data_IF_957484330859
#
_entry.id   IF_957484330859
#
_cell.length_a   1.000
_cell.length_b   1.000
_cell.length_c   1.000
_cell.angle_alpha   90.00
_cell.angle_beta   90.00
_cell.angle_gamma   90.00
#
_symmetry.space_group_name_H-M   'P 1'
#
loop_
_entity.id
_entity.type
_entity.pdbx_description
1 polymer ?
#
# COMPACT_ATOMS: atom_id res chain seq x y z
N UNK A 1 5.26 -3.31 -15.18
CA UNK A 1 4.62 -2.85 -13.83
C UNK A 1 5.86 -2.51 -12.70
N UNK A 2 6.25 -1.26 -12.67
CA UNK A 2 7.01 -0.57 -11.82
C UNK A 2 5.76 -0.28 -10.75
N UNK A 3 6.89 -0.79 -9.17
CA UNK A 3 5.97 -1.30 -8.05
C UNK A 3 6.78 -0.55 -6.95
N UNK A 4 6.36 -0.15 -5.96
CA UNK A 4 6.41 0.55 -4.97
C UNK A 4 5.33 0.20 -3.69
N UNK A 5 6.55 -0.11 -2.91
CA UNK A 5 6.08 -1.16 -1.50
C UNK A 5 6.43 -0.17 -0.31
N UNK A 6 5.30 0.99 -0.10
CA UNK A 6 5.49 1.63 1.12
C UNK A 6 5.01 1.54 2.33
N UNK A 7 5.51 2.28 3.16
CA UNK A 7 5.23 2.28 4.68
C UNK A 7 4.88 3.88 4.90
N UNK A 8 3.71 4.56 5.15
CA UNK A 8 3.44 5.87 4.90
C UNK A 8 4.19 6.70 6.33
N UNK A 9 4.36 7.87 5.94
CA UNK A 9 5.05 8.47 7.25
C UNK A 9 3.93 8.81 8.54
N UNK A 10 4.24 8.34 10.00
CA UNK A 10 3.41 8.52 10.74
C UNK A 10 2.76 10.13 10.94
N UNK A 11 1.84 10.64 10.41
CA UNK A 11 1.48 11.93 10.17
C UNK A 11 0.49 12.35 11.73
N UNK A 12 -0.49 11.76 11.51
CA UNK A 12 -1.91 11.12 12.77
C UNK A 12 -1.37 10.77 14.12
N UNK A 13 -0.01 11.41 15.16
CA UNK A 13 -0.19 10.56 16.22
C UNK A 13 -1.67 10.31 16.83
N UNK A 14 -1.92 9.24 16.60
CA UNK A 14 -3.20 9.38 17.63
C UNK A 14 -2.11 9.18 19.41
N UNK A 15 -2.40 10.11 19.79
CA UNK A 15 -2.22 10.71 21.49
C UNK A 15 -2.36 9.74 22.34
N UNK A 16 -1.56 8.46 22.36
CA UNK A 16 -1.15 7.61 23.70
C UNK A 16 -1.12 8.30 24.54
N UNK A 17 -1.73 7.75 25.63
CA UNK A 17 -1.29 8.09 26.97
C UNK A 17 -0.95 7.44 27.75
N UNK A 18 0.43 6.90 26.91
CA UNK A 18 2.43 6.30 26.81
C UNK A 18 2.80 7.90 27.58
N UNK A 19 3.42 7.79 28.99
CA UNK A 19 4.16 8.77 29.39
C UNK A 19 4.98 9.12 28.22
N UNK A 20 5.73 10.61 27.92
CA UNK A 20 6.75 10.64 26.93
C UNK A 20 8.23 10.12 27.37
N UNK A 21 8.34 9.52 28.33
CA UNK A 21 9.81 8.80 28.92
C UNK A 21 9.62 7.49 28.42
N UNK A 22 8.40 7.01 27.73
CA UNK A 22 8.49 4.92 27.19
C UNK A 22 8.28 5.71 25.78
N UNK A 23 8.09 6.76 25.10
CA UNK A 23 8.13 7.06 23.31
C UNK A 23 9.35 6.90 23.34
N UNK A 24 10.33 6.79 23.78
CA UNK A 24 12.17 7.05 23.40
C UNK A 24 12.32 5.69 22.87
N UNK A 25 11.67 4.35 23.35
CA UNK A 25 11.86 3.18 23.43
C UNK A 25 11.23 2.48 22.62
N UNK A 26 10.19 3.44 21.61
CA UNK A 26 9.46 2.45 20.34
C UNK A 26 10.26 2.22 19.46
N UNK A 27 10.80 0.76 19.24
CA UNK A 27 11.48 0.13 18.17
C UNK A 27 10.36 0.09 16.57
N UNK A 28 11.09 -0.17 16.03
CA UNK A 28 10.37 -0.06 14.37
C UNK A 28 10.92 -1.73 13.97
N UNK A 29 10.10 -2.11 13.62
CA UNK A 29 10.02 -3.25 13.30
C UNK A 29 9.33 -3.74 11.76
N UNK A 30 10.87 -4.23 10.45
CA UNK A 30 10.34 -4.42 9.38
C UNK A 30 8.61 -5.05 9.47
N UNK A 31 7.94 -4.10 8.17
CA UNK A 31 7.21 -4.51 7.74
C UNK A 31 6.89 -6.13 7.04
N UNK A 32 6.55 -7.07 7.76
CA UNK A 32 7.31 -8.62 7.35
C UNK A 32 6.69 -8.76 6.47
N UNK A 33 4.51 -9.00 6.68
CA UNK A 33 4.13 -9.13 5.52
C UNK A 33 4.21 -8.28 4.06
N UNK A 34 4.83 -6.96 4.27
CA UNK A 34 4.62 -6.40 2.87
C UNK A 34 5.72 -6.94 2.51
N UNK A 35 6.87 -7.19 3.15
CA UNK A 35 8.57 -7.47 2.50
C UNK A 35 8.15 -9.23 1.90
N UNK A 36 6.99 -10.00 2.59
CA UNK A 36 7.03 -11.43 1.97
C UNK A 36 6.08 -11.23 0.19
N UNK A 37 5.57 -10.43 0.44
CA UNK A 37 4.75 -9.99 -0.82
C UNK A 37 5.44 -9.39 -1.85
N UNK A 38 6.58 -8.75 -1.29
CA UNK A 38 7.61 -8.07 -2.44
C UNK A 38 8.36 -8.94 -3.18
N UNK A 39 9.06 -9.74 -1.87
CA UNK A 39 10.04 -10.99 -2.43
C UNK A 39 9.27 -11.87 -3.53
N UNK A 40 7.99 -12.16 -2.78
CA UNK A 40 7.23 -13.43 -3.94
C UNK A 40 7.03 -13.10 -5.26
N UNK A 41 6.26 -11.18 -4.95
CA UNK A 41 5.91 -11.26 -6.52
C UNK A 41 7.47 -11.24 -7.43
N UNK A 42 8.66 -10.49 -6.70
CA UNK A 42 9.85 -10.65 -7.38
C UNK A 42 10.96 -12.25 -7.79
N UNK A 43 10.31 -12.82 -7.06
CA UNK A 43 10.31 -14.59 -7.68
C UNK A 43 9.34 -15.25 -8.45
N UNK A 44 8.60 -15.03 -8.48
CA UNK A 44 7.51 -15.44 -9.73
C UNK A 44 7.77 -14.66 -10.91
N UNK A 45 8.35 -12.95 -10.98
CA UNK A 45 8.20 -12.71 -11.67
C UNK A 45 9.36 -12.23 -12.54
N UNK A 46 10.27 -12.60 -11.91
CA UNK A 46 11.10 -11.64 -12.38
C UNK A 46 11.97 -10.20 -12.09
N UNK A 47 10.94 -9.52 -12.13
CA UNK A 47 11.04 -7.82 -11.72
C UNK A 47 11.68 -7.57 -10.39
N UNK A 48 11.87 -6.50 -10.33
CA UNK A 48 12.17 -5.48 -9.49
C UNK A 48 11.15 -4.67 -8.48
N UNK A 49 10.88 -4.54 -7.38
CA UNK A 49 10.40 -3.57 -6.82
C UNK A 49 10.71 -2.88 -6.01
N UNK A 50 10.70 -1.49 -5.47
CA UNK A 50 11.18 -0.83 -4.49
C UNK A 50 10.14 -0.53 -3.28
N UNK A 51 11.06 -0.70 -2.09
CA UNK A 51 10.59 -0.64 -0.87
C UNK A 51 10.86 0.76 -0.22
N UNK A 52 9.96 1.81 0.08
CA UNK A 52 10.38 2.67 1.27
C UNK A 52 9.90 2.48 2.59
N UNK A 53 10.41 2.65 3.53
CA UNK A 53 10.08 2.66 5.06
C UNK A 53 9.75 3.95 5.71
N UNK A 54 8.86 4.66 5.53
CA UNK A 54 9.10 6.25 5.90
C UNK A 54 9.34 6.49 7.52
N UNK A 55 8.85 5.23 8.68
CA UNK A 55 8.58 5.59 10.06
C UNK A 55 10.29 5.53 10.51
N UNK A 56 10.84 4.08 10.38
CA UNK A 56 12.16 3.93 10.51
C UNK A 56 13.64 4.67 10.31
N UNK A 57 13.18 5.29 8.65
CA UNK A 57 14.17 6.18 8.00
C UNK A 57 14.07 7.90 8.32
N UNK A 58 12.90 8.24 8.91
CA UNK A 58 12.54 9.42 9.31
C UNK A 58 12.24 10.17 8.25
N UNK A 59 11.42 9.43 7.06
CA UNK A 59 11.01 10.20 5.84
C UNK A 59 9.73 10.94 6.68
N UNK A 60 10.43 12.48 5.45
CA UNK A 60 8.63 13.06 5.78
C UNK A 60 7.60 13.13 4.28
N UNK A 61 6.92 13.39 4.65
CA UNK A 61 6.23 13.15 3.44
C UNK A 61 6.39 14.04 2.33
N UNK A 62 7.44 15.10 2.45
CA UNK A 62 8.01 15.63 0.84
C UNK A 62 8.58 14.79 0.48
N UNK A 63 9.71 14.48 1.32
CA UNK A 63 10.87 13.53 1.19
C UNK A 63 10.16 12.55 0.58
N UNK A 64 9.31 11.47 1.21
CA UNK A 64 8.63 10.82 0.53
C UNK A 64 8.13 11.21 -1.55
N UNK A 65 7.27 11.68 -1.38
CA UNK A 65 6.67 12.68 -2.64
C UNK A 65 8.33 12.81 -3.47
N UNK A 66 9.45 13.23 -3.07
CA UNK A 66 10.14 13.44 -3.97
C UNK A 66 11.07 12.23 -4.25
N UNK A 67 10.99 11.18 -3.64
CA UNK A 67 11.70 9.82 -3.66
C UNK A 67 10.61 9.24 -4.88
N UNK A 68 9.15 9.17 -4.65
CA UNK A 68 7.68 8.77 -5.76
C UNK A 68 8.30 9.45 -6.92
N UNK A 69 8.43 10.80 -7.37
CA UNK A 69 8.42 11.53 -8.44
C UNK A 69 9.85 11.25 -9.30
N UNK A 70 10.70 10.56 -8.41
CA UNK A 70 12.10 9.77 -9.19
C UNK A 70 12.22 8.27 -9.28
N UNK A 71 11.55 7.90 -8.61
CA UNK A 71 10.90 5.97 -8.76
C UNK A 71 9.83 5.86 -9.79
N UNK A 72 8.87 6.98 -9.87
CA UNK A 72 7.81 7.08 -11.34
C UNK A 72 7.14 5.74 -10.86
N UNK A 73 6.65 5.35 -10.22
CA UNK A 73 5.93 3.79 -9.68
C UNK A 73 4.57 3.74 -11.03
N UNK A 74 3.99 2.69 -11.66
CA UNK A 74 3.12 2.91 -11.94
C UNK A 74 1.75 2.15 -10.56
N UNK A 75 2.21 1.63 -10.02
CA UNK A 75 1.18 1.17 -8.29
C UNK A 75 2.31 1.46 -6.93
N UNK A 76 1.42 1.86 -6.03
CA UNK A 76 2.13 1.67 -4.74
C UNK A 76 1.31 0.88 -3.90
N UNK A 77 1.83 0.29 -3.15
CA UNK A 77 1.17 -1.07 -2.36
C UNK A 77 1.29 -0.69 -1.28
N UNK A 78 0.58 -0.73 0.04
CA UNK A 78 0.84 -0.31 1.20
C UNK A 78 -0.08 -1.26 2.24
N UNK A 79 0.74 -1.67 3.24
CA UNK A 79 -0.16 -2.67 4.09
C UNK A 79 -0.68 -2.04 5.33
N UNK A 80 -1.82 -1.95 5.56
CA UNK A 80 -2.28 -1.26 7.18
C UNK A 80 -3.20 -2.32 8.01
N UNK A 81 -2.65 -1.13 8.88
CA UNK A 81 -3.83 -1.72 10.40
C UNK A 81 -4.78 -0.48 10.48
N UNK A 82 -6.13 -0.98 11.85
CA UNK A 82 -6.81 0.14 11.68
C UNK A 82 -6.09 1.39 12.23
N UNK A 83 -5.48 1.27 13.16
CA UNK A 83 -4.93 2.80 13.67
C UNK A 83 -4.32 3.33 12.47
N UNK A 84 -3.13 3.17 11.62
CA UNK A 84 -2.21 3.86 10.81
C UNK A 84 -3.28 4.00 9.67
N UNK A 85 -4.86 3.77 9.50
CA UNK A 85 -5.27 4.22 7.79
C UNK A 85 -5.24 5.55 7.71
N UNK A 86 -5.17 5.89 8.76
CA UNK A 86 -5.14 7.63 8.53
C UNK A 86 -4.16 8.58 7.39
N UNK A 87 -2.94 7.53 8.46
CA UNK A 87 -1.39 8.47 7.13
C UNK A 87 -1.55 7.39 5.37
N UNK A 88 -2.11 6.10 5.85
CA UNK A 88 -2.59 5.65 4.79
C UNK A 88 -3.32 6.33 3.33
N UNK A 89 -4.73 6.85 4.03
CA UNK A 89 -5.02 7.63 3.17
C UNK A 89 -4.89 9.19 2.88
N UNK A 90 -3.99 9.89 3.68
CA UNK A 90 -3.64 10.81 3.34
C UNK A 90 -2.70 11.03 2.48
N UNK A 91 -1.13 9.84 2.46
CA UNK A 91 -0.53 9.36 1.88
C UNK A 91 -1.29 9.24 0.09
N UNK A 92 -2.22 7.84 0.16
CA UNK A 92 -2.96 7.76 -1.42
C UNK A 92 -3.78 9.31 -1.66
N UNK A 93 -3.99 10.32 -0.46
CA UNK A 93 -4.48 11.63 -1.36
C UNK A 93 -3.50 12.53 -2.12
N UNK A 94 -2.30 12.42 -1.53
CA UNK A 94 -1.07 13.46 -1.79
C UNK A 94 -0.69 12.39 -3.03
N UNK A 95 -0.75 11.55 -2.88
CA UNK A 95 -0.17 10.18 -4.28
C UNK A 95 -1.00 10.92 -5.51
N UNK A 96 -2.46 10.87 -5.39
CA UNK A 96 -3.16 10.68 -6.60
C UNK A 96 -3.16 11.97 -7.00
N UNK A 97 -3.10 13.10 -6.33
CA UNK A 97 -3.20 14.59 -6.59
C UNK A 97 -1.94 14.94 -7.31
N UNK A 98 -0.65 14.24 -7.27
CA UNK A 98 0.44 14.41 -8.07
C UNK A 98 0.52 13.56 -9.32
N UNK A 99 -0.24 12.86 -9.01
CA UNK A 99 -0.40 11.38 -10.16
C UNK A 99 -1.77 10.66 -10.03
N UNK A 100 -3.02 11.32 -10.70
CA UNK A 100 -3.99 10.71 -10.61
C UNK A 100 -3.91 9.64 -11.22
N UNK A 101 -3.10 9.45 -12.16
CA UNK A 101 -3.26 7.84 -12.92
C UNK A 101 -2.43 6.28 -12.06
N UNK A 102 -1.74 6.93 -10.78
CA UNK A 102 -1.22 6.37 -10.20
C UNK A 102 -1.88 5.07 -9.49
N UNK A 103 -1.74 3.81 -9.54
CA UNK A 103 -2.69 2.59 -8.96
C UNK A 103 -2.31 2.86 -7.49
N UNK A 104 -3.82 2.74 -6.76
CA UNK A 104 -3.10 2.68 -4.82
C UNK A 104 -3.70 1.18 -4.77
N UNK A 105 -2.82 0.26 -3.89
CA UNK A 105 -3.36 -1.27 -3.43
C UNK A 105 -3.25 -0.76 -2.22
N UNK A 106 -4.38 -1.49 -1.11
CA UNK A 106 -4.45 -1.60 0.41
C UNK A 106 -4.71 -2.98 0.56
N UNK A 107 -3.39 -3.37 0.97
CA UNK A 107 -3.52 -4.83 1.67
C UNK A 107 -3.30 -4.58 3.51
N UNK A 108 -3.61 -5.77 4.02
CA UNK A 108 -3.18 -5.76 5.85
C UNK A 108 -4.37 -5.88 6.37
N UNK A 109 -4.01 -6.46 7.89
CA UNK A 109 -5.56 -6.55 8.56
C UNK A 109 -6.45 -5.97 8.44
N UNK A 110 -6.53 -4.73 8.27
CA UNK A 110 -7.64 -3.53 8.34
C UNK A 110 -8.56 -4.10 7.25
N UNK A 111 -7.60 -4.46 6.20
CA UNK A 111 -8.56 -4.36 4.77
C UNK A 111 -9.00 -6.05 4.74
N UNK A 112 -8.94 -6.84 5.67
CA UNK A 112 -9.04 -8.05 6.26
C UNK A 112 -10.57 -8.40 6.67
N UNK A 113 -10.57 -6.69 7.15
CA UNK A 113 -11.91 -6.44 8.21
C UNK A 113 -12.56 -5.78 7.25
N UNK A 114 -12.49 -4.89 6.56
CA UNK A 114 -13.37 -3.98 6.22
C UNK A 114 -12.87 -3.88 4.83
N UNK A 115 -12.73 -4.94 3.57
CA UNK A 115 -12.56 -4.94 2.42
C UNK A 115 -13.31 -3.81 1.38
N UNK A 116 -14.98 -4.00 1.99
CA UNK A 116 -15.93 -3.04 1.17
C UNK A 116 -15.54 -1.73 1.55
N UNK A 117 -15.37 -1.37 2.51
CA UNK A 117 -15.78 0.45 3.35
C UNK A 117 -14.08 0.71 2.51
N UNK A 118 -13.29 0.03 2.37
CA UNK A 118 -11.48 0.32 1.97
C UNK A 118 -11.89 0.86 0.76
N UNK A 119 -12.31 -0.03 -0.08
CA UNK A 119 -12.23 -0.31 -1.62
C UNK A 119 -12.93 1.39 -1.72
N UNK A 120 -14.09 1.69 -1.16
CA UNK A 120 -15.57 2.80 -0.94
C UNK A 120 -14.41 4.26 -1.33
N UNK A 121 -13.17 4.37 -0.47
CA UNK A 121 -12.53 5.24 -0.62
C UNK A 121 -12.36 6.04 -1.67
N UNK A 122 -11.73 7.27 -1.87
CA UNK A 122 -12.34 7.45 -3.49
C UNK A 122 -10.37 7.41 -3.66
N UNK A 123 -9.55 7.74 -3.39
CA UNK A 123 -7.67 7.32 -3.35
C UNK A 123 -8.03 5.97 -3.96
N UNK A 124 -8.39 4.57 -3.37
CA UNK A 124 -8.02 3.51 -3.44
C UNK A 124 -8.74 2.85 -4.24
N UNK A 125 -7.58 2.03 -5.27
CA UNK A 125 -8.23 1.46 -6.73
C UNK A 125 -8.24 -0.04 -6.44
N UNK A 126 -7.22 -0.62 -5.58
CA UNK A 126 -7.50 -1.89 -5.48
C UNK A 126 -7.35 -2.62 -3.95
N UNK A 127 -8.06 -3.61 -3.43
CA UNK A 127 -7.48 -4.02 -2.18
C UNK A 127 -7.35 -5.23 -2.69
N UNK A 128 -6.85 -5.65 -1.67
CA UNK A 128 -5.96 -7.21 -1.62
C UNK A 128 -6.13 -7.81 0.10
N UNK A 129 -6.51 -8.40 -0.07
CA UNK A 129 -7.01 -9.88 1.27
C UNK A 129 -7.02 -11.15 1.55
N UNK A 130 -6.46 -11.66 2.79
CA UNK A 130 -6.18 -13.18 2.86
C UNK A 130 -4.67 -13.20 2.73
N UNK A 131 -4.70 -13.73 2.46
CA UNK A 131 -2.92 -14.58 1.81
C UNK A 131 -2.31 -13.26 0.46
N UNK A 132 -1.66 -12.17 0.67
CA UNK A 132 -1.09 -11.24 -0.43
C UNK A 132 -0.77 -11.46 -1.45
N UNK A 133 0.38 -12.65 -1.00
CA UNK A 133 1.44 -12.88 -2.00
C UNK A 133 1.13 -13.29 -3.31
N UNK A 134 0.29 -14.61 -3.66
CA UNK A 134 -0.49 -15.10 -4.78
C UNK A 134 -1.21 -14.17 -5.25
N UNK A 135 -2.15 -13.12 -4.31
CA UNK A 135 -3.51 -12.28 -4.80
C UNK A 135 -2.82 -10.99 -5.51
N UNK A 136 -1.63 -10.58 -4.93
CA UNK A 136 -1.06 -9.08 -5.12
C UNK A 136 -0.45 -9.82 -6.59
N UNK A 137 0.28 -10.57 -6.62
CA UNK A 137 1.01 -11.13 -8.10
C UNK A 137 0.06 -11.26 -9.10
N UNK A 138 -0.54 -11.97 -8.91
CA UNK A 138 -1.90 -12.90 -10.05
C UNK A 138 -2.85 -11.02 -10.52
N UNK A 139 -3.10 -10.12 -9.27
CA UNK A 139 -3.25 -9.09 -10.03
C UNK A 139 -2.58 -7.95 -10.62
N UNK A 140 -0.99 -7.92 -10.28
CA UNK A 140 -0.52 -7.32 -11.12
C UNK A 140 0.31 -7.79 -12.19
N UNK A 141 0.36 -8.94 -12.63
CA UNK A 141 0.23 -9.52 -13.64
C UNK A 141 -0.98 -9.45 -14.75
N UNK A 142 -2.12 -10.11 -14.28
CA UNK A 142 -3.67 -9.60 -14.54
C UNK A 142 -3.20 -7.86 -15.34
N UNK A 143 -3.31 -6.87 -14.53
CA UNK A 143 -3.07 -5.56 -15.23
C UNK A 143 -1.82 -5.64 -16.00
N UNK A 144 -0.87 -6.17 -16.09
CA UNK A 144 -0.02 -5.81 -17.05
C UNK A 144 -0.49 -6.69 -18.68
N UNK A 145 -0.65 -8.07 -18.38
CA UNK A 145 -0.76 -8.39 -19.48
C UNK A 145 -1.60 -8.66 -19.94
N UNK A 146 -2.96 -8.30 -19.74
CA UNK A 146 -4.43 -8.79 -19.65
C UNK A 146 -4.87 -10.05 -20.14
N UNK A 147 -3.70 -10.99 -19.87
CA UNK A 147 -4.05 -12.41 -19.68
C UNK A 147 -5.30 -13.20 -19.08
N UNK A 148 -5.67 -12.57 -17.64
CA UNK A 148 -6.27 -13.12 -17.08
C UNK A 148 -7.69 -12.13 -16.67
N UNK A 149 -9.27 -12.13 -16.05
CA UNK A 149 -9.88 -11.75 -16.43
C UNK A 149 -9.76 -11.10 -14.38
N UNK A 150 -9.41 -9.93 -14.03
CA UNK A 150 -9.73 -9.33 -12.77
C UNK A 150 -10.86 -10.16 -11.99
N UNK A 151 -12.12 -10.73 -12.49
CA UNK A 151 -12.79 -11.30 -12.03
C UNK A 151 -12.80 -12.89 -11.44
N UNK A 152 -11.79 -13.27 -12.26
CA UNK A 152 -11.31 -14.69 -11.97
C UNK A 152 -10.67 -14.73 -10.61
N UNK A 153 -9.77 -13.59 -9.74
CA UNK A 153 -8.99 -13.70 -9.24
C UNK A 153 -9.69 -13.41 -7.90
N UNK A 154 -9.67 -14.38 -6.78
CA UNK A 154 -10.19 -14.52 -5.48
C UNK A 154 -9.33 -13.35 -4.35
N UNK A 155 -9.25 -12.93 -3.46
CA UNK A 155 -9.44 -12.33 -2.07
C UNK A 155 -8.91 -10.52 -2.84
N UNK A 156 -9.49 -10.53 -4.13
CA UNK A 156 -9.39 -8.91 -4.18
C UNK A 156 -10.55 -8.36 -4.45
N UNK A 157 -10.48 -6.87 -4.26
CA UNK A 157 -11.32 -6.29 -4.60
C UNK A 157 -10.40 -4.75 -5.49
N UNK A 158 -11.88 -4.61 -6.78
CA UNK A 158 -11.08 -3.07 -7.39
C UNK A 158 -12.80 -2.76 -8.12
N UNK A 159 -12.45 -0.78 -7.89
CA UNK A 159 -13.62 -0.21 -8.65
C UNK A 159 -13.53 -0.61 -10.07
N UNK A 160 -14.57 -0.69 -10.53
CA UNK A 160 -15.03 -0.77 -11.75
C UNK A 160 -15.45 0.74 -12.33
N UNK A 161 -14.70 0.81 -13.87
CA UNK A 161 -14.92 2.87 -13.83
C UNK A 161 -16.65 2.94 -14.30
N UNK A 162 -17.27 2.13 -13.24
CA UNK A 162 -18.74 2.65 -13.90
C UNK A 162 -19.29 2.82 -12.51
N UNK A 163 -19.65 4.25 -11.79
CA UNK A 163 -20.43 4.45 -11.11
C UNK A 163 -21.53 4.82 -11.55
N UNK A 164 -22.65 3.35 -11.89
CA UNK A 164 -24.42 3.66 -11.84
C UNK A 164 -24.92 3.61 -10.38
#
# INVERSE_FOLDING_TARGET
>A
MKILFLVPPETVSLESSVPKALEGGKGYYPKLGLLYVAAYYERETGNTTTFIDCPPENVSEEDMLARVREIKPDMVAMSIMTFNLLDALRTAKVLKLENPSLKVCLGGPHVNLYPKETLSLPEIDYVVFGEGERIFTRLTLALEKEEESLASINGFGWKKNNYK
#
